data_IF_408759303116
#
_entry.id   IF_408759303116
#
_cell.length_a   1.000
_cell.length_b   1.000
_cell.length_c   1.000
_cell.angle_alpha   90.00
_cell.angle_beta   90.00
_cell.angle_gamma   90.00
#
_symmetry.space_group_name_H-M   'P 1'
#
loop_
_entity.id
_entity.type
_entity.pdbx_description
1 polymer ?
#
# COMPACT_ATOMS: atom_id res chain seq x y z
N UNK A 1 19.29 6.59 -4.84
CA UNK A 1 17.86 5.47 -5.39
C UNK A 1 16.91 5.04 -4.19
N UNK A 2 16.33 5.15 -5.01
CA UNK A 2 14.68 4.39 -3.89
C UNK A 2 15.71 3.37 -3.87
N UNK A 3 14.65 2.58 -2.54
CA UNK A 3 15.13 1.44 -2.00
C UNK A 3 14.30 0.11 -1.74
N UNK A 4 13.05 0.48 -2.69
CA UNK A 4 12.20 -0.16 -2.62
C UNK A 4 11.18 0.06 -4.06
N UNK A 5 10.75 -0.93 -4.86
CA UNK A 5 10.28 -0.58 -5.94
C UNK A 5 8.88 -1.40 -5.78
N UNK A 6 7.96 -0.81 -5.83
CA UNK A 6 6.67 -1.73 -6.45
C UNK A 6 6.15 -2.11 -7.52
N UNK A 7 6.55 -3.32 -7.72
CA UNK A 7 6.25 -4.39 -8.88
C UNK A 7 4.74 -4.38 -9.63
N UNK A 8 4.17 -4.78 -8.91
CA UNK A 8 2.45 -5.07 -9.05
C UNK A 8 1.84 -4.42 -8.15
N UNK A 9 0.18 -4.48 -8.75
CA UNK A 9 -0.97 -3.80 -8.01
C UNK A 9 -2.26 -4.46 -8.38
N UNK A 10 -2.70 -5.77 -7.74
CA UNK A 10 -4.05 -6.20 -8.93
C UNK A 10 -4.88 -5.72 -7.25
N UNK A 11 -5.66 -5.69 -7.98
CA UNK A 11 -7.26 -5.00 -7.06
C UNK A 11 -8.11 -6.13 -7.13
N UNK A 12 -8.24 -6.57 -5.83
CA UNK A 12 -9.60 -8.10 -5.78
C UNK A 12 -10.51 -7.55 -5.59
N UNK A 13 -11.56 -7.99 -5.94
CA UNK A 13 -12.89 -8.08 -5.59
C UNK A 13 -13.36 -7.06 -6.31
N UNK A 14 -13.36 -6.77 -7.71
CA UNK A 14 -13.69 -5.27 -8.65
C UNK A 14 -14.21 -5.15 -9.58
N UNK A 15 -15.75 -5.28 -10.02
CA UNK A 15 -16.53 -4.23 -9.19
C UNK A 15 -17.03 -4.86 -7.89
N UNK A 16 -17.29 -3.90 -6.77
CA UNK A 16 -17.81 -4.15 -5.40
C UNK A 16 -18.35 -3.12 -4.81
N UNK A 17 -19.84 -3.56 -3.86
CA UNK A 17 -20.50 -2.79 -2.80
C UNK A 17 -19.29 -1.81 -2.04
N UNK A 18 -20.21 -0.33 -2.34
CA UNK A 18 -19.12 0.21 -1.42
C UNK A 18 -18.73 0.59 -0.44
N UNK A 19 -19.13 -0.12 0.69
CA UNK A 19 -19.45 -0.84 1.82
C UNK A 19 -18.34 -2.06 2.15
N UNK A 20 -18.10 -2.74 1.09
CA UNK A 20 -17.18 -3.61 1.23
C UNK A 20 -15.70 -2.85 1.45
N UNK A 21 -14.36 -3.47 2.15
CA UNK A 21 -13.44 -3.17 2.10
C UNK A 21 -12.64 -3.23 1.05
N UNK A 22 -11.70 -1.99 0.72
CA UNK A 22 -10.64 -2.51 -0.20
C UNK A 22 -9.54 -3.82 0.01
N UNK A 23 -9.35 -4.66 -1.34
CA UNK A 23 -8.58 -5.21 -0.93
C UNK A 23 -7.82 -5.26 -1.93
N UNK A 24 -6.32 -5.11 -1.78
CA UNK A 24 -5.26 -4.94 -2.45
C UNK A 24 -4.13 -6.11 -2.06
N UNK A 25 -3.87 -6.44 -3.55
CA UNK A 25 -2.60 -7.29 -3.63
C UNK A 25 -1.23 -6.82 -4.09
N UNK A 26 -0.41 -6.28 -3.25
CA UNK A 26 0.43 -5.51 -3.30
C UNK A 26 2.21 -6.13 -3.56
N UNK A 27 2.72 -6.27 -4.81
CA UNK A 27 4.34 -6.98 -4.67
C UNK A 27 5.03 -5.59 -4.73
N UNK A 28 6.15 -5.68 -4.04
CA UNK A 28 7.21 -4.66 -4.44
C UNK A 28 8.59 -5.76 -4.06
N UNK A 29 10.01 -5.05 -4.12
CA UNK A 29 11.38 -5.57 -4.10
C UNK A 29 11.98 -4.50 -3.13
N UNK A 30 12.33 -4.73 -2.41
CA UNK A 30 13.55 -3.79 -1.79
C UNK A 30 14.63 -4.21 -1.95
N UNK A 31 15.64 -3.24 -2.50
CA UNK A 31 17.17 -3.11 -3.31
C UNK A 31 18.33 -3.81 -2.08
N UNK A 32 18.00 -3.12 -0.65
CA UNK A 32 18.29 -3.53 0.28
C UNK A 32 17.86 -3.61 1.19
N UNK A 33 18.14 -4.11 2.27
CA UNK A 33 17.83 -4.34 3.84
C UNK A 33 17.06 -2.95 4.53
N UNK A 34 16.02 -2.61 5.02
CA UNK A 34 15.07 -2.11 5.61
C UNK A 34 15.60 -1.90 7.17
N UNK A 35 15.89 -1.54 7.93
CA UNK A 35 15.95 -1.14 9.33
C UNK A 35 14.79 -0.46 10.01
N UNK A 36 14.20 -0.18 9.21
CA UNK A 36 12.71 0.58 9.95
C UNK A 36 11.70 -0.05 8.83
N UNK A 37 10.23 -0.36 9.65
CA UNK A 37 9.42 -0.47 8.74
C UNK A 37 8.58 0.44 7.79
N UNK A 38 8.55 -0.49 6.55
CA UNK A 38 7.72 0.45 5.59
C UNK A 38 6.21 0.69 5.98
N UNK A 39 5.22 1.64 5.23
CA UNK A 39 4.40 1.79 6.40
C UNK A 39 3.35 2.26 4.81
N UNK A 40 2.33 1.15 4.58
CA UNK A 40 1.41 1.65 3.89
C UNK A 40 0.15 1.91 4.15
N UNK A 41 -0.42 2.98 3.45
CA UNK A 41 -1.29 3.42 3.98
C UNK A 41 -2.69 3.25 2.58
N UNK A 42 -4.00 2.75 3.02
CA UNK A 42 -5.08 3.63 1.99
C UNK A 42 -5.49 4.52 2.27
N UNK A 43 -5.92 5.51 1.31
CA UNK A 43 -6.19 7.02 1.05
C UNK A 43 -7.14 7.07 0.33
N UNK A 44 -8.75 7.52 0.88
CA UNK A 44 -9.77 7.65 -0.13
C UNK A 44 -9.45 9.12 -0.37
N UNK A 45 -9.84 9.54 -1.06
CA UNK A 45 -9.71 11.12 -1.70
C UNK A 45 -11.28 11.48 -1.88
N UNK A 46 -11.79 12.21 -0.86
CA UNK A 46 -13.24 12.44 -0.59
C UNK A 46 -13.84 13.56 -1.41
N UNK A 47 -12.56 14.11 -1.89
CA UNK A 47 -13.06 15.62 -2.97
C UNK A 47 -11.78 15.65 -3.54
N UNK A 48 -12.02 15.69 -5.17
CA UNK A 48 -10.54 15.73 -6.11
C UNK A 48 -10.42 17.19 -6.01
N UNK A 49 -11.32 17.79 -5.28
CA UNK A 49 -10.46 19.55 -5.12
C UNK A 49 -9.96 19.86 -3.82
N UNK A 50 -10.16 19.32 -2.25
CA UNK A 50 -9.35 19.59 -1.71
C UNK A 50 -9.37 18.21 -0.47
N UNK A 51 -7.63 18.30 -0.44
CA UNK A 51 -7.37 17.62 0.61
C UNK A 51 -7.88 16.97 1.85
N UNK A 52 -8.84 18.07 2.37
CA UNK A 52 -9.89 18.26 3.42
C UNK A 52 -10.20 17.28 3.82
N UNK A 53 -10.69 16.37 2.60
CA UNK A 53 -11.48 15.14 3.18
C UNK A 53 -11.15 14.08 2.79
N UNK A 54 -9.73 14.10 2.62
CA UNK A 54 -9.08 12.52 2.50
C UNK A 54 -9.55 12.09 3.57
N UNK A 55 -9.31 10.45 3.48
CA UNK A 55 -9.40 9.52 4.53
C UNK A 55 -8.69 8.76 4.24
N UNK A 56 -7.83 7.89 5.14
CA UNK A 56 -7.25 7.02 6.06
C UNK A 56 -8.13 6.00 6.58
N UNK A 57 -8.05 5.13 5.18
CA UNK A 57 -9.16 3.88 5.56
C UNK A 57 -8.51 2.76 6.36
N UNK A 58 -6.90 2.99 6.28
CA UNK A 58 -5.82 1.87 6.95
C UNK A 58 -4.81 1.66 6.47
N UNK A 59 -3.98 1.38 7.85
CA UNK A 59 -2.93 1.82 7.54
C UNK A 59 -1.74 0.42 8.54
N UNK A 60 -0.72 0.22 7.37
CA UNK A 60 -0.19 -1.54 8.00
C UNK A 60 1.54 -0.96 7.89
N UNK A 61 2.03 -1.29 8.61
CA UNK A 61 3.54 -1.47 8.77
C UNK A 61 4.37 -2.75 8.81
N UNK A 62 5.13 -2.37 7.97
CA UNK A 62 5.80 -3.96 7.18
C UNK A 62 7.37 -4.15 7.45
N UNK A 63 7.73 -4.67 8.64
CA UNK A 63 9.19 -4.47 8.79
C UNK A 63 9.82 -5.07 10.28
N UNK A 64 10.99 -5.47 10.08
CA UNK A 64 11.72 -4.88 9.29
C UNK A 64 12.13 -5.68 8.04
N UNK A 65 12.43 -5.22 6.91
CA UNK A 65 12.25 -5.60 5.54
C UNK A 65 13.52 -6.15 5.11
N UNK A 66 14.05 -7.43 4.66
CA UNK A 66 15.49 -7.56 4.06
C UNK A 66 14.92 -7.59 2.31
N UNK A 67 16.40 -7.23 1.78
CA UNK A 67 16.62 -7.63 0.54
C UNK A 67 16.15 -8.65 -0.30
N UNK A 68 15.09 -8.13 -1.36
CA UNK A 68 14.21 -9.05 -2.01
C UNK A 68 12.88 -8.49 -2.60
N UNK A 69 12.45 -10.14 -3.39
CA UNK A 69 11.31 -9.66 -3.77
C UNK A 69 10.27 -10.25 -3.12
N UNK A 70 9.03 -9.34 -2.28
CA UNK A 70 7.64 -9.85 -1.64
C UNK A 70 6.33 -9.72 -1.73
N UNK A 71 5.60 -10.32 -1.72
CA UNK A 71 4.02 -9.84 -1.91
C UNK A 71 4.03 -8.86 -0.57
N UNK A 72 2.96 -8.19 -0.26
CA UNK A 72 2.53 -7.25 1.17
C UNK A 72 1.60 -8.27 1.75
N UNK A 73 2.17 -8.56 3.02
CA UNK A 73 1.03 -9.64 2.96
C UNK A 73 0.04 -8.52 4.12
#
# INVERSE_FOLDING_TARGET
MAKVQVNNVVVLDNPSPFYNPFQFEITFECIEDLSEDLEWKIIYVGSAESEEYDQALDSGLVGPVPAGRRPAD
#
